data_IF_684884926966
#
_entry.id   IF_684884926966
#
_cell.length_a   1.000
_cell.length_b   1.000
_cell.length_c   1.000
_cell.angle_alpha   90.00
_cell.angle_beta   90.00
_cell.angle_gamma   90.00
#
_symmetry.space_group_name_H-M   'P 1'
#
loop_
_entity.id
_entity.type
_entity.pdbx_description
1 polymer ?
#
# COMPACT_ATOMS: atom_id res chain seq x y z
N UNK A 1 -1.05 29.37 24.92
CA UNK A 1 -0.58 27.54 25.41
C UNK A 1 -1.42 26.85 24.88
N UNK A 2 -1.73 26.23 24.02
CA UNK A 2 -3.07 24.81 23.96
C UNK A 2 -2.32 23.79 24.02
N UNK A 3 -2.26 23.09 25.63
CA UNK A 3 -2.63 21.74 25.62
C UNK A 3 -2.23 20.49 24.89
N UNK A 4 -1.39 19.35 26.38
CA UNK A 4 -1.00 18.40 25.81
C UNK A 4 -2.02 17.53 25.00
N UNK A 5 -1.93 16.94 24.47
CA UNK A 5 -2.67 15.40 23.95
C UNK A 5 -1.52 14.30 24.46
N UNK A 6 -1.78 13.34 25.66
CA UNK A 6 -1.66 12.09 25.43
C UNK A 6 -1.43 11.57 24.55
N UNK A 7 -0.51 11.30 23.75
CA UNK A 7 -0.39 10.06 22.73
C UNK A 7 -0.57 8.73 23.47
N UNK A 8 -1.77 8.01 23.67
CA UNK A 8 -1.47 6.81 24.26
C UNK A 8 -0.23 5.77 23.57
N UNK A 9 -0.23 5.31 23.75
CA UNK A 9 1.45 4.60 22.94
C UNK A 9 0.54 3.24 21.95
N UNK A 10 0.13 4.21 20.80
CA UNK A 10 -0.58 2.54 19.65
C UNK A 10 0.65 1.88 19.56
N UNK A 11 0.65 1.25 19.72
CA UNK A 11 1.94 0.11 19.12
C UNK A 11 1.19 0.42 17.64
N UNK A 12 2.74 0.47 16.54
CA UNK A 12 2.42 0.56 15.09
C UNK A 12 2.38 -0.86 14.66
N UNK A 13 1.42 -0.98 13.82
CA UNK A 13 0.87 -2.13 13.30
C UNK A 13 2.65 -3.20 12.33
N UNK A 14 2.78 -3.67 12.29
CA UNK A 14 3.60 -4.88 11.57
C UNK A 14 4.00 -4.18 9.78
N UNK A 15 4.96 -3.87 10.05
CA UNK A 15 4.88 -3.60 7.75
C UNK A 15 5.37 -4.22 7.63
N UNK A 16 4.93 -4.83 6.12
CA UNK A 16 5.43 -6.18 5.48
C UNK A 16 6.09 -4.74 4.09
N UNK A 17 7.15 -5.66 3.31
CA UNK A 17 7.61 -4.54 2.44
C UNK A 17 7.66 -5.79 0.95
N UNK A 18 7.21 -5.78 0.15
CA UNK A 18 7.22 -6.13 -1.02
C UNK A 18 7.92 -5.99 -1.92
N UNK A 19 8.60 -7.16 -3.06
CA UNK A 19 9.46 -6.91 -4.07
C UNK A 19 9.49 -5.67 -4.85
N UNK A 20 10.52 -5.00 -5.42
CA UNK A 20 10.66 -4.06 -5.88
C UNK A 20 10.26 -4.36 -7.80
N UNK A 21 8.91 -3.57 -8.45
CA UNK A 21 9.12 -3.61 -9.63
C UNK A 21 9.82 -2.85 -9.98
N UNK A 22 10.86 -3.15 -11.11
CA UNK A 22 11.79 -1.96 -12.22
C UNK A 22 11.02 -2.20 -13.60
N UNK A 23 10.90 -0.63 -14.32
CA UNK A 23 10.32 -0.84 -15.18
C UNK A 23 11.34 0.57 -16.11
N UNK A 24 12.19 0.60 -16.67
CA UNK A 24 12.44 2.05 -17.62
C UNK A 24 13.21 2.80 -15.96
N UNK A 25 14.08 2.80 -15.22
CA UNK A 25 14.16 3.69 -14.63
C UNK A 25 13.47 3.95 -13.47
N UNK A 26 12.64 3.85 -13.52
CA UNK A 26 11.40 3.70 -12.49
C UNK A 26 10.69 2.30 -11.75
N UNK A 27 11.01 2.51 -10.50
CA UNK A 27 10.78 1.60 -9.38
C UNK A 27 9.32 1.66 -8.60
N UNK A 28 9.30 0.60 -8.22
CA UNK A 28 7.53 0.59 -7.27
C UNK A 28 8.12 -0.30 -6.63
N UNK A 29 7.63 0.12 -4.90
CA UNK A 29 7.88 -1.12 -3.77
C UNK A 29 6.82 -0.76 -2.95
N UNK A 30 5.63 -1.76 -3.17
CA UNK A 30 4.64 -2.19 -2.27
C UNK A 30 4.92 -2.28 -0.48
N UNK A 31 4.12 -1.45 0.09
CA UNK A 31 4.17 -1.84 1.38
C UNK A 31 2.78 -1.97 2.14
N UNK A 32 2.80 -3.13 3.10
CA UNK A 32 1.32 -3.64 3.93
C UNK A 32 1.12 -3.38 5.21
N UNK A 33 0.32 -2.77 6.13
CA UNK A 33 0.08 -2.85 7.29
C UNK A 33 -1.79 -3.58 7.77
N UNK A 34 -1.53 -4.41 8.03
CA UNK A 34 -2.97 -4.63 9.05
C UNK A 34 -3.67 -3.38 9.93
N UNK A 35 -4.61 -2.66 9.40
CA UNK A 35 -4.92 -1.53 10.39
C UNK A 35 -6.59 -1.75 10.62
N UNK A 36 -6.50 -1.03 11.67
CA UNK A 36 -7.90 -0.88 12.23
C UNK A 36 -8.55 0.02 12.77
N UNK A 37 -7.92 1.02 12.65
CA UNK A 37 -8.38 2.42 13.06
C UNK A 37 -7.81 3.96 12.24
N UNK A 38 -8.19 5.25 11.66
CA UNK A 38 -7.30 5.82 11.28
C UNK A 38 -5.96 6.50 11.84
N UNK A 39 -5.67 6.12 13.20
CA UNK A 39 -4.95 5.89 14.10
C UNK A 39 -3.94 5.77 13.93
N UNK A 40 -3.96 4.03 13.56
CA UNK A 40 -3.30 3.23 12.89
C UNK A 40 -2.15 3.48 11.81
N UNK A 41 -3.48 3.74 10.66
CA UNK A 41 -2.94 4.26 9.34
C UNK A 41 -1.97 5.65 9.36
N UNK A 42 -2.13 6.46 10.14
CA UNK A 42 -1.20 7.50 10.70
C UNK A 42 -0.14 7.44 11.17
N UNK A 43 -0.29 6.18 12.00
CA UNK A 43 1.34 5.66 12.72
C UNK A 43 2.34 5.01 11.81
N UNK A 44 1.34 3.77 11.14
CA UNK A 44 2.06 3.45 9.50
C UNK A 44 2.76 4.18 8.87
N UNK A 45 2.42 4.91 8.35
CA UNK A 45 3.11 5.82 7.67
C UNK A 45 3.93 6.66 8.01
N UNK A 46 3.88 7.41 9.43
CA UNK A 46 4.87 8.24 9.93
C UNK A 46 6.35 6.89 10.51
N UNK A 47 6.08 6.17 10.45
CA UNK A 47 7.09 4.69 10.52
C UNK A 47 7.29 4.26 9.63
N UNK A 48 6.68 4.07 8.38
CA UNK A 48 7.38 4.40 6.84
C UNK A 48 8.11 5.30 6.50
N UNK A 49 7.63 6.48 7.41
CA UNK A 49 8.76 8.17 6.51
C UNK A 49 9.70 8.06 7.17
N UNK A 50 9.87 7.30 8.53
CA UNK A 50 11.07 7.02 9.08
C UNK A 50 12.56 6.67 8.27
N UNK A 51 12.15 5.80 7.08
CA UNK A 51 13.00 5.23 6.22
C UNK A 51 12.91 6.58 4.86
N UNK A 52 14.65 6.82 5.02
CA UNK A 52 15.16 8.47 4.38
C UNK A 52 14.46 7.98 2.93
N UNK A 53 14.44 6.80 2.47
CA UNK A 53 14.36 6.21 0.81
C UNK A 53 13.14 6.19 0.55
N UNK A 54 12.20 5.87 1.35
CA UNK A 54 10.84 6.00 1.12
C UNK A 54 9.81 7.37 1.28
N UNK A 55 10.63 8.05 2.43
CA UNK A 55 10.21 9.37 2.71
C UNK A 55 10.52 10.56 1.24
N UNK A 56 12.03 10.00 0.79
CA UNK A 56 12.09 10.70 -0.30
C UNK A 56 11.72 10.14 -2.31
N UNK A 57 10.44 9.22 -2.09
CA UNK A 57 10.44 8.45 -2.85
C UNK A 57 9.50 9.93 -3.61
N UNK A 58 9.51 9.75 -4.95
CA UNK A 58 8.84 10.75 -5.95
C UNK A 58 7.20 10.86 -5.18
N UNK A 59 6.41 9.48 -5.36
CA UNK A 59 4.93 9.48 -4.83
C UNK A 59 5.03 8.00 -3.64
N UNK A 60 4.24 8.58 -3.15
CA UNK A 60 4.06 7.45 -1.70
C UNK A 60 2.64 7.73 -1.71
N UNK A 61 1.61 7.43 -3.00
CA UNK A 61 0.41 7.11 -2.86
C UNK A 61 -0.23 5.40 -2.45
N UNK A 62 -1.18 5.86 -1.70
CA UNK A 62 -1.81 4.84 -0.27
C UNK A 62 -3.29 4.46 -0.34
N UNK A 63 -3.95 3.25 -0.40
CA UNK A 63 -5.22 3.10 -0.33
C UNK A 63 -5.31 2.44 1.32
N UNK A 64 -6.63 2.73 2.02
CA UNK A 64 -6.96 1.65 2.90
C UNK A 64 -8.32 1.62 2.92
N UNK A 65 -8.71 0.23 3.53
CA UNK A 65 -10.34 -0.25 4.27
C UNK A 65 -10.05 -0.79 5.62
N UNK A 66 -11.09 -0.30 6.39
CA UNK A 66 -11.10 -1.21 7.53
C UNK A 66 -12.51 -1.30 8.77
N UNK A 67 -13.00 -2.21 9.10
CA UNK A 67 -14.23 -2.29 9.85
C UNK A 67 -13.99 -1.40 11.48
N UNK A 68 -14.93 -0.71 11.39
CA UNK A 68 -14.83 -0.60 13.06
C UNK A 68 -15.32 -1.19 13.93
N UNK A 69 -14.50 -1.29 14.88
CA UNK A 69 -14.95 -2.82 15.76
C UNK A 69 -16.26 -2.53 16.25
N UNK A 70 -17.28 -0.97 16.62
CA UNK A 70 -17.86 -1.04 17.47
C UNK A 70 -19.52 -0.81 16.59
N UNK A 71 -19.11 -0.35 15.06
CA UNK A 71 -20.42 -0.03 14.29
C UNK A 71 -20.71 -1.05 12.95
N UNK A 72 -19.74 -2.02 12.99
CA UNK A 72 -19.24 -2.38 12.32
C UNK A 72 -19.41 -1.78 10.44
N UNK A 73 -19.31 -0.31 10.83
CA UNK A 73 -19.09 0.53 9.06
C UNK A 73 -17.51 0.41 9.20
N UNK A 74 -17.39 0.27 7.23
CA UNK A 74 -16.53 0.22 6.59
C UNK A 74 -16.27 1.83 6.48
N UNK A 75 -14.86 1.91 7.11
CA UNK A 75 -14.24 3.29 6.69
C UNK A 75 -13.03 2.90 5.58
N UNK A 76 -13.32 3.62 4.42
CA UNK A 76 -12.18 3.70 3.58
C UNK A 76 -11.57 4.51 2.29
N UNK A 77 -10.35 5.02 2.41
CA UNK A 77 -10.04 6.18 1.81
C UNK A 77 -8.48 5.80 1.13
N UNK A 78 -8.05 6.84 0.26
CA UNK A 78 -6.82 7.22 -0.52
C UNK A 78 -6.10 8.27 -0.94
N UNK A 79 -4.91 8.09 -1.18
CA UNK A 79 -4.04 9.03 -1.57
C UNK A 79 -3.37 9.00 -2.72
N UNK A 80 -3.48 9.71 -3.89
CA UNK A 80 -2.62 9.74 -4.94
C UNK A 80 -1.39 10.32 -4.89
N UNK A 81 -0.62 11.21 -3.85
CA UNK A 81 0.55 11.71 -3.46
C UNK A 81 1.23 12.36 -5.02
N UNK A 82 0.33 13.06 -6.07
CA UNK A 82 0.81 13.56 -6.48
C UNK A 82 1.12 12.61 -7.88
N UNK A 83 0.60 11.48 -7.63
CA UNK A 83 0.39 10.36 -8.96
C UNK A 83 -0.88 10.12 -9.26
N UNK A 84 -1.64 11.22 -10.39
CA UNK A 84 -2.81 11.16 -10.16
C UNK A 84 -3.40 9.89 -10.95
N UNK A 85 -4.31 9.76 -10.00
CA UNK A 85 -5.15 8.66 -9.96
C UNK A 85 -4.78 7.36 -9.92
N UNK A 86 -3.49 7.34 -8.75
CA UNK A 86 -2.92 6.19 -8.24
C UNK A 86 -4.06 5.93 -7.07
N UNK A 87 -4.15 5.85 -6.50
CA UNK A 87 -5.07 5.85 -5.16
C UNK A 87 -6.24 5.62 -5.38
N UNK A 88 -6.98 6.22 -6.03
CA UNK A 88 -8.28 6.07 -6.24
C UNK A 88 -8.06 4.47 -7.23
N UNK A 89 -7.56 3.92 -8.05
CA UNK A 89 -7.32 2.64 -8.62
C UNK A 89 -6.59 1.51 -7.79
N UNK A 90 -6.16 1.99 -6.72
CA UNK A 90 -5.97 1.34 -5.27
C UNK A 90 -6.37 0.82 -4.82
N UNK A 91 -7.62 1.76 -4.11
CA UNK A 91 -8.75 1.24 -3.55
C UNK A 91 -9.47 0.64 -4.10
N UNK A 92 -9.97 0.91 -5.40
CA UNK A 92 -10.48 0.21 -5.95
C UNK A 92 -10.44 -1.24 -5.97
N UNK A 93 -9.29 -1.55 -6.62
CA UNK A 93 -8.66 -2.88 -6.68
C UNK A 93 -8.45 -3.57 -4.94
N UNK A 94 -8.74 -3.07 -3.84
CA UNK A 94 -8.94 -3.26 -2.05
C UNK A 94 -10.39 -4.02 -2.42
N UNK A 95 -11.00 -2.66 -2.92
CA UNK A 95 -12.33 -3.08 -3.26
C UNK A 95 -13.03 -4.52 -3.68
N UNK A 96 -12.54 -4.95 -4.57
CA UNK A 96 -12.58 -5.97 -5.86
C UNK A 96 -11.78 -7.23 -5.54
N UNK A 97 -11.04 -7.13 -4.28
CA UNK A 97 -10.24 -8.39 -3.61
C UNK A 97 -10.96 -8.74 -2.51
N UNK A 98 -12.08 -7.49 -2.33
CA UNK A 98 -12.59 -7.57 -0.61
C UNK A 98 -11.42 -7.72 0.60
N UNK A 99 -10.58 -7.08 0.00
CA UNK A 99 -9.48 -6.88 1.04
C UNK A 99 -9.93 -5.75 1.93
N UNK A 100 -10.35 -6.04 3.51
CA UNK A 100 -10.74 -5.10 4.38
C UNK A 100 -9.38 -5.07 5.35
N UNK A 101 -9.70 -4.35 6.49
CA UNK A 101 -8.31 -3.87 7.78
C UNK A 101 -7.01 -4.06 7.45
N UNK A 102 -6.78 -3.26 6.21
CA UNK A 102 -5.73 -3.15 5.38
C UNK A 102 -5.60 -1.74 4.98
N UNK A 103 -4.03 -1.49 5.18
CA UNK A 103 -3.42 -0.78 4.27
C UNK A 103 -2.06 -0.39 3.51
N UNK A 104 -2.20 -0.30 2.32
CA UNK A 104 -1.44 -0.43 1.13
C UNK A 104 -0.90 0.82 0.70
N UNK A 105 0.70 1.02 0.71
CA UNK A 105 1.03 1.77 0.25
C UNK A 105 2.29 1.51 -0.98
N UNK A 106 2.49 1.88 -1.96
CA UNK A 106 3.55 1.68 -2.94
C UNK A 106 4.52 2.59 -3.52
N UNK A 107 5.59 3.03 -3.13
CA UNK A 107 6.46 3.90 -2.94
C UNK A 107 7.02 3.89 -4.55
N UNK A 108 6.83 4.85 -5.21
CA UNK A 108 7.46 4.70 -6.61
C UNK A 108 8.54 6.28 -6.55
N UNK A 109 9.92 5.71 -7.46
CA UNK A 109 10.68 6.39 -7.78
C UNK A 109 10.97 6.56 -9.21
N UNK A 110 10.45 8.07 -9.46
CA UNK A 110 10.81 8.13 -10.62
C UNK A 110 12.04 8.25 -11.49
N UNK A 111 12.53 7.20 -12.56
CA UNK A 111 13.78 6.99 -13.78
C UNK A 111 14.17 8.54 -14.50
N UNK A 112 12.64 9.12 -14.95
CA UNK A 112 13.27 10.27 -15.52
C UNK A 112 12.48 9.75 -17.00
N UNK A 113 12.10 9.07 -17.31
CA UNK A 113 11.26 8.35 -18.51
C UNK A 113 9.59 8.11 -17.76
N UNK A 114 9.26 8.72 -19.08
CA UNK A 114 7.45 8.63 -18.53
C UNK A 114 6.88 7.10 -19.05
N UNK A 115 6.62 6.86 -18.12
CA UNK A 115 5.51 4.93 -18.44
C UNK A 115 4.31 4.99 -19.20
N UNK A 116 3.99 6.75 -18.99
CA UNK A 116 2.55 6.64 -19.55
C UNK A 116 1.45 5.66 -18.42
N UNK A 117 -0.11 5.12 -19.49
CA UNK A 117 -0.78 4.15 -18.87
C UNK A 117 0.08 2.72 -17.72
N UNK A 118 1.19 2.13 -18.39
CA UNK A 118 1.62 0.86 -18.14
C UNK A 118 2.63 1.36 -16.21
N UNK A 119 2.46 2.54 -15.73
CA UNK A 119 2.73 2.75 -14.81
C UNK A 119 1.47 2.40 -13.57
N UNK A 120 0.52 2.58 -14.14
CA UNK A 120 -0.83 1.93 -13.36
C UNK A 120 -0.81 0.72 -13.20
N UNK A 121 -0.19 -0.05 -14.31
CA UNK A 121 -0.18 -1.81 -14.47
C UNK A 121 0.89 -1.74 -13.18
N UNK A 122 1.68 -1.67 -13.33
CA UNK A 122 3.37 -1.71 -12.26
C UNK A 122 2.47 -1.79 -10.84
N UNK A 123 1.85 -0.08 -10.29
CA UNK A 123 1.44 0.08 -9.05
C UNK A 123 0.14 -0.73 -9.21
N UNK A 124 -0.77 -1.44 -9.34
CA UNK A 124 -1.61 -2.36 -9.19
C UNK A 124 -1.33 -3.61 -8.74
N UNK A 125 -0.02 -3.72 -10.15
CA UNK A 125 0.38 -5.50 -9.60
C UNK A 125 1.31 -5.46 -8.24
N UNK A 126 2.21 -4.12 -8.12
CA UNK A 126 2.27 -4.14 -6.85
C UNK A 126 1.69 -4.48 -5.96
N UNK A 127 0.73 -3.67 -5.33
CA UNK A 127 -0.08 -3.69 -4.47
C UNK A 127 -0.89 -5.42 -4.34
N UNK A 128 -1.26 -5.58 -5.97
CA UNK A 128 -1.52 -7.13 -5.76
C UNK A 128 -0.84 -8.28 -5.46
N UNK A 129 0.68 -8.35 -5.83
CA UNK A 129 1.53 -9.09 -5.00
C UNK A 129 1.65 -8.96 -3.59
N UNK A 130 1.47 -7.63 -2.79
CA UNK A 130 2.19 -7.67 -1.73
C UNK A 130 0.79 -8.26 -0.84
N UNK A 131 -0.63 -7.97 -1.40
CA UNK A 131 -2.28 -8.43 -0.75
C UNK A 131 -2.19 -9.91 -0.96
N UNK A 132 -1.65 -10.41 -2.14
CA UNK A 132 -1.82 -11.94 -2.19
C UNK A 132 -0.34 -12.58 -1.07
N UNK A 133 0.33 -12.18 -1.17
CA UNK A 133 1.71 -12.77 -0.08
C UNK A 133 1.63 -12.58 1.48
N UNK A 134 0.66 -11.72 1.63
CA UNK A 134 0.27 -11.15 2.96
C UNK A 134 -1.24 -11.97 3.22
N UNK A 135 -2.25 -12.93 2.30
CA UNK A 135 -2.92 -13.39 2.66
C UNK A 135 -4.71 -13.21 2.22
N UNK A 136 -4.40 -11.83 1.41
CA UNK A 136 -5.69 -10.98 1.34
C UNK A 136 -5.97 -11.00 -0.12
N UNK A 137 -5.57 -12.28 -0.98
CA UNK A 137 -6.10 -12.66 -1.96
C UNK A 137 -6.54 -14.45 -1.78
N UNK A 138 -7.58 -15.02 -2.02
CA UNK A 138 -7.99 -15.98 -2.40
C UNK A 138 -7.53 -16.63 -3.37
N UNK A 139 -6.37 -16.98 -4.06
CA UNK A 139 -6.15 -17.71 -5.44
C UNK A 139 -6.95 -18.75 -5.23
N UNK A 140 -7.84 -18.77 -6.78
CA UNK A 140 -8.16 -19.77 -7.34
C UNK A 140 -7.28 -20.81 -7.60
N UNK A 141 -6.73 -21.54 -6.78
CA UNK A 141 -5.57 -22.43 -7.27
C UNK A 141 -5.21 -22.87 -8.94
N UNK A 142 -4.55 -22.00 -9.95
CA UNK A 142 -4.74 -21.60 -10.99
C UNK A 142 -3.09 -21.71 -11.21
N UNK A 143 -2.29 -22.95 -11.39
CA UNK A 143 -0.81 -23.08 -11.94
C UNK A 143 0.22 -22.70 -11.86
N UNK A 144 0.95 -23.22 -10.58
CA UNK A 144 2.71 -23.09 -10.52
C UNK A 144 3.33 -22.74 -11.90
N UNK A 145 3.65 -21.89 -12.40
CA UNK A 145 4.68 -21.73 -13.02
C UNK A 145 6.12 -22.81 -12.78
N UNK A 146 6.15 -23.81 -13.46
CA UNK A 146 7.63 -24.62 -13.38
C UNK A 146 8.66 -23.58 -13.79
N UNK A 147 9.94 -22.92 -13.13
CA UNK A 147 10.77 -22.29 -13.46
C UNK A 147 11.81 -23.91 -14.06
N UNK A 148 11.94 -23.72 -15.12
CA UNK A 148 12.52 -24.45 -15.61
C UNK A 148 14.22 -23.74 -15.40
N UNK A 149 15.04 -24.28 -15.05
CA UNK A 149 16.78 -24.54 -14.84
C UNK A 149 17.28 -25.05 -15.57
N UNK A 150 17.98 -24.43 -16.74
CA UNK A 150 18.66 -24.87 -17.62
C UNK A 150 20.18 -24.82 -17.37
#
# INVERSE_FOLDING_TARGET
>A
MKTCKEQEDIICPEIFSGEIIADRKSYFQPHLAEVHSVEEVKRVLKELYKNKKIANATHNMYAYRFRKKDSNSLFQDCDDDGETNAGGRMLHLLQILEAENVLVVVSRWYGGIQLGPDRFKHINNAARQILSACGYVKDKEGKKKKSKKK
#
